data_IF_237994004667
#
_entry.id   IF_237994004667
#
_cell.length_a   1.000
_cell.length_b   1.000
_cell.length_c   1.000
_cell.angle_alpha   90.00
_cell.angle_beta   90.00
_cell.angle_gamma   90.00
#
_symmetry.space_group_name_H-M   'P 1'
#
loop_
_entity.id
_entity.type
_entity.pdbx_description
1 polymer ?
#
# COMPACT_ATOMS: atom_id res chain seq x y z
N UNK A 1 39.11 39.52 13.35
CA UNK A 1 39.58 41.01 13.21
C UNK A 1 41.02 41.01 13.90
N UNK A 2 41.93 41.38 12.26
CA UNK A 2 43.69 40.91 12.69
C UNK A 2 43.84 38.89 12.76
N UNK A 3 44.62 38.97 12.40
CA UNK A 3 45.72 39.26 10.85
C UNK A 3 46.71 37.80 10.93
N UNK A 4 46.70 37.08 9.81
CA UNK A 4 47.71 36.43 9.01
C UNK A 4 49.08 37.60 8.93
N UNK A 5 50.20 36.64 8.61
CA UNK A 5 50.85 35.93 7.86
C UNK A 5 51.91 34.91 8.15
N UNK A 6 52.39 34.08 7.53
CA UNK A 6 53.73 33.29 7.53
C UNK A 6 53.78 32.38 6.07
N UNK A 7 54.43 33.05 4.69
CA UNK A 7 54.59 32.60 3.73
C UNK A 7 55.40 32.05 3.74
N UNK A 8 55.97 30.75 3.12
CA UNK A 8 57.28 30.71 2.31
C UNK A 8 56.75 29.54 1.28
N UNK A 9 57.30 29.53 0.09
CA UNK A 9 57.06 29.05 -0.86
C UNK A 9 58.15 28.66 -1.79
N UNK A 10 58.38 27.17 -2.11
CA UNK A 10 59.58 27.12 -3.08
C UNK A 10 58.73 26.65 -4.25
N UNK A 11 58.89 27.08 -5.41
CA UNK A 11 59.08 25.89 -6.57
C UNK A 11 60.49 25.62 -7.22
N UNK A 12 59.77 24.63 -7.77
CA UNK A 12 61.40 24.10 -8.60
C UNK A 12 60.63 22.77 -9.90
N UNK A 13 60.97 22.84 -11.00
CA UNK A 13 60.27 22.07 -12.26
C UNK A 13 61.11 21.08 -12.82
N UNK A 14 60.38 20.30 -13.04
CA UNK A 14 61.16 19.32 -14.57
C UNK A 14 62.36 18.40 -14.21
N UNK A 15 61.96 16.71 -14.15
CA UNK A 15 62.82 16.44 -15.43
C UNK A 15 61.86 15.29 -15.64
N UNK A 16 61.93 15.12 -17.64
CA UNK A 16 61.41 14.59 -17.94
C UNK A 16 61.84 12.58 -18.24
N UNK A 17 61.24 11.85 -18.66
CA UNK A 17 61.97 10.52 -18.90
C UNK A 17 60.88 9.80 -20.15
N UNK A 18 61.54 9.81 -21.26
CA UNK A 18 60.73 9.23 -22.62
C UNK A 18 61.06 7.73 -22.74
N UNK A 19 60.34 6.92 -22.66
CA UNK A 19 60.45 5.38 -23.24
C UNK A 19 60.22 4.96 -24.49
N UNK A 20 61.08 4.96 -25.17
CA UNK A 20 60.43 4.30 -26.84
C UNK A 20 60.67 2.67 -26.49
N UNK A 21 59.10 2.11 -26.83
CA UNK A 21 59.39 0.95 -27.71
C UNK A 21 59.17 0.67 -28.75
N UNK A 22 60.32 -0.27 -29.45
CA UNK A 22 60.47 -0.44 -30.89
C UNK A 22 60.04 -1.78 -30.76
N UNK A 23 58.91 -2.69 -31.61
CA UNK A 23 59.08 -3.88 -32.14
C UNK A 23 57.91 -3.77 -33.39
N UNK A 24 58.16 -4.67 -33.96
CA UNK A 24 58.48 -4.61 -35.95
C UNK A 24 56.85 -4.65 -36.24
N UNK A 25 57.04 -4.09 -37.61
CA UNK A 25 56.54 -3.81 -38.67
C UNK A 25 56.34 -5.05 -38.84
N UNK A 26 54.65 -5.84 -39.30
CA UNK A 26 54.48 -6.76 -40.62
C UNK A 26 53.94 -6.17 -41.06
N UNK A 27 54.00 -6.38 -42.70
CA UNK A 27 53.25 -5.46 -44.20
C UNK A 27 52.46 -6.65 -44.00
N UNK A 28 51.37 -6.46 -44.11
CA UNK A 28 50.06 -7.59 -45.18
C UNK A 28 49.58 -6.68 -46.15
N UNK A 29 49.30 -7.40 -47.24
CA UNK A 29 48.67 -6.36 -48.85
C UNK A 29 47.69 -5.97 -48.96
N UNK A 30 47.66 -4.91 -49.64
CA UNK A 30 46.77 -4.49 -50.26
C UNK A 30 45.45 -5.28 -51.19
N UNK A 31 44.32 -5.24 -50.90
CA UNK A 31 43.15 -5.76 -51.81
C UNK A 31 42.26 -5.21 -52.25
N UNK A 32 42.19 -4.64 -53.01
CA UNK A 32 41.27 -3.97 -53.78
C UNK A 32 39.55 -3.76 -53.69
N UNK A 33 39.15 -2.88 -54.26
CA UNK A 33 37.61 -2.29 -53.07
C UNK A 33 36.39 -3.39 -53.92
N UNK A 34 35.41 -3.09 -53.04
CA UNK A 34 33.85 -3.39 -53.59
C UNK A 34 33.35 -4.30 -52.96
N UNK A 35 32.50 -3.90 -51.48
CA UNK A 35 31.12 -3.85 -50.50
C UNK A 35 31.03 -2.73 -50.12
N UNK A 36 29.98 -1.65 -50.02
CA UNK A 36 29.45 -0.95 -49.45
C UNK A 36 29.13 -1.41 -48.30
N UNK A 37 28.95 -0.92 -47.13
CA UNK A 37 28.71 -1.34 -45.94
C UNK A 37 26.95 -1.30 -45.73
N UNK A 38 26.18 -2.79 -45.55
CA UNK A 38 25.05 -2.81 -45.10
C UNK A 38 24.83 -2.03 -44.03
N UNK A 39 23.78 -0.70 -44.36
CA UNK A 39 23.03 -0.18 -43.01
C UNK A 39 23.23 -1.40 -41.95
N UNK A 40 23.63 -1.08 -40.99
CA UNK A 40 23.43 -1.86 -39.83
C UNK A 40 21.89 -1.98 -39.47
N UNK A 41 20.65 -2.83 -39.34
CA UNK A 41 19.64 -3.00 -38.44
C UNK A 41 20.09 -2.02 -37.14
N UNK A 42 19.02 -1.18 -37.07
CA UNK A 42 18.73 -0.62 -35.41
C UNK A 42 18.71 -1.99 -34.34
N UNK A 43 19.74 -2.30 -33.66
CA UNK A 43 19.28 -3.40 -32.60
C UNK A 43 18.59 -2.99 -31.75
N UNK A 44 17.20 -3.61 -31.15
CA UNK A 44 16.90 -3.04 -30.44
C UNK A 44 17.33 -3.24 -28.66
N UNK A 45 17.40 -2.03 -28.04
CA UNK A 45 17.70 -2.24 -26.58
C UNK A 45 17.59 -3.45 -25.67
N UNK A 46 18.58 -4.13 -24.97
CA UNK A 46 18.56 -5.20 -24.23
C UNK A 46 18.15 -4.92 -22.93
N UNK A 47 16.99 -5.09 -22.04
CA UNK A 47 16.78 -4.59 -20.69
C UNK A 47 16.64 -6.09 -19.50
N UNK A 48 17.28 -5.55 -18.57
CA UNK A 48 17.08 -6.77 -17.20
C UNK A 48 15.80 -6.80 -16.47
N UNK A 49 15.41 -5.61 -16.88
CA UNK A 49 14.09 -5.19 -15.74
C UNK A 49 12.84 -5.60 -16.43
N UNK A 50 12.69 -6.48 -17.64
CA UNK A 50 11.42 -6.58 -18.40
C UNK A 50 11.36 -7.51 -17.58
N UNK A 51 9.68 -7.65 -17.34
CA UNK A 51 9.40 -8.94 -16.60
C UNK A 51 9.14 -10.29 -17.77
N UNK A 52 9.12 -11.31 -17.62
CA UNK A 52 9.01 -12.58 -18.39
C UNK A 52 7.53 -12.51 -19.36
N UNK A 53 7.63 -12.65 -21.08
CA UNK A 53 6.89 -13.06 -21.99
C UNK A 53 6.71 -11.90 -22.48
N UNK A 54 5.83 -11.23 -23.19
CA UNK A 54 5.45 -10.60 -24.20
C UNK A 54 3.92 -9.63 -23.96
N UNK A 55 5.02 -8.11 -23.32
CA UNK A 55 3.42 -7.55 -22.84
C UNK A 55 3.73 -6.07 -24.06
N UNK A 56 2.61 -5.43 -24.35
CA UNK A 56 2.41 -4.12 -24.27
C UNK A 56 1.89 -3.19 -23.82
N UNK A 57 2.15 -1.97 -23.34
CA UNK A 57 1.88 -1.26 -22.52
C UNK A 57 1.37 0.05 -23.27
N UNK A 58 0.29 0.54 -22.94
CA UNK A 58 0.34 1.94 -24.11
C UNK A 58 0.31 3.60 -22.83
N UNK A 59 1.70 3.93 -23.18
CA UNK A 59 1.64 4.99 -21.88
C UNK A 59 0.75 5.85 -22.20
N UNK A 60 0.67 6.38 -20.93
CA UNK A 60 -0.10 8.23 -20.63
C UNK A 60 0.05 9.09 -22.02
N UNK A 61 1.05 8.91 -22.42
CA UNK A 61 1.49 10.15 -23.53
C UNK A 61 0.69 9.19 -25.04
N UNK A 62 0.47 8.17 -24.72
CA UNK A 62 -0.06 7.22 -26.18
C UNK A 62 1.11 6.40 -26.75
N UNK A 63 2.31 6.56 -26.20
CA UNK A 63 3.34 5.55 -27.18
C UNK A 63 3.00 4.31 -26.58
N UNK A 64 3.23 3.21 -27.05
CA UNK A 64 3.16 1.94 -26.75
C UNK A 64 4.63 1.19 -26.90
N UNK A 65 4.52 0.79 -25.39
CA UNK A 65 5.98 -0.07 -25.29
C UNK A 65 5.25 -1.39 -25.61
N UNK A 66 6.22 -2.20 -25.79
CA UNK A 66 6.55 -3.47 -26.30
C UNK A 66 7.14 -4.04 -25.56
N UNK A 67 7.12 -4.86 -25.02
CA UNK A 67 8.67 -5.78 -24.18
C UNK A 67 8.49 -7.23 -24.71
N UNK A 68 9.44 -8.16 -24.56
CA UNK A 68 9.50 -9.21 -24.77
C UNK A 68 10.61 -10.17 -24.20
N UNK A 69 10.50 -10.74 -22.98
CA UNK A 69 12.14 -11.52 -22.42
C UNK A 69 11.52 -13.28 -22.79
N UNK A 70 12.39 -13.71 -23.24
CA UNK A 70 12.54 -15.30 -22.72
C UNK A 70 13.06 -15.67 -21.89
N UNK A 71 12.36 -17.32 -21.46
CA UNK A 71 12.60 -17.22 -20.37
C UNK A 71 14.09 -18.02 -19.96
N UNK A 72 14.87 -17.30 -20.51
CA UNK A 72 16.58 -17.62 -20.23
C UNK A 72 17.37 -16.41 -19.71
N UNK A 73 16.70 -15.58 -19.63
CA UNK A 73 17.57 -14.95 -18.67
C UNK A 73 18.64 -13.62 -18.90
N UNK A 74 18.44 -13.65 -20.27
CA UNK A 74 19.30 -12.91 -21.30
C UNK A 74 18.03 -11.40 -21.49
N UNK A 75 18.62 -10.47 -20.97
CA UNK A 75 18.04 -9.33 -21.24
C UNK A 75 16.69 -9.09 -22.19
N UNK A 76 15.41 -8.36 -21.78
CA UNK A 76 14.59 -8.36 -22.80
C UNK A 76 15.11 -7.34 -23.87
N UNK A 77 13.87 -7.49 -24.89
CA UNK A 77 14.05 -6.58 -26.19
C UNK A 77 12.82 -5.49 -25.67
N UNK A 78 12.97 -4.25 -25.58
CA UNK A 78 11.93 -3.10 -25.95
C UNK A 78 11.89 -1.50 -27.20
N UNK A 79 10.84 -2.36 -27.75
CA UNK A 79 10.29 -1.05 -28.92
C UNK A 79 9.31 -0.23 -28.17
N UNK A 80 9.29 1.33 -28.73
CA UNK A 80 8.83 2.02 -28.31
C UNK A 80 8.13 2.86 -29.74
N UNK A 81 6.95 2.61 -29.65
CA UNK A 81 6.43 3.36 -31.05
C UNK A 81 5.18 4.84 -30.60
N UNK A 82 4.84 5.58 -31.22
CA UNK A 82 4.03 6.38 -30.77
C UNK A 82 3.02 6.22 -31.28
N UNK A 83 2.13 7.24 -31.12
CA UNK A 83 0.22 6.67 -31.31
C UNK A 83 -0.25 6.16 -32.64
N UNK A 84 0.51 6.77 -33.55
CA UNK A 84 0.39 5.90 -35.31
C UNK A 84 1.31 4.99 -35.71
N UNK A 85 2.03 4.43 -34.60
CA UNK A 85 3.01 3.42 -34.80
C UNK A 85 4.23 3.44 -35.89
N UNK A 86 5.07 4.43 -35.33
CA UNK A 86 5.70 4.81 -35.89
C UNK A 86 6.83 4.66 -35.05
N UNK A 87 8.36 4.63 -35.09
CA UNK A 87 9.63 4.44 -33.99
C UNK A 87 9.43 5.86 -33.32
N UNK A 88 9.01 5.37 -31.88
CA UNK A 88 9.09 6.98 -31.31
C UNK A 88 10.61 7.17 -30.85
N UNK A 89 11.28 7.97 -30.30
CA UNK A 89 12.15 8.88 -29.23
C UNK A 89 12.24 8.29 -28.31
N UNK A 90 12.56 7.87 -27.11
CA UNK A 90 12.31 7.69 -25.85
C UNK A 90 13.55 7.08 -25.09
N UNK A 91 13.21 8.13 -24.05
CA UNK A 91 14.79 7.35 -22.57
C UNK A 91 14.82 6.46 -22.30
N UNK A 92 15.02 5.23 -22.34
CA UNK A 92 15.14 4.11 -21.39
C UNK A 92 16.03 4.27 -20.05
N UNK A 93 15.49 4.22 -18.84
CA UNK A 93 16.33 3.91 -17.73
C UNK A 93 16.41 2.73 -17.38
N UNK A 94 17.24 2.08 -16.78
CA UNK A 94 17.08 0.90 -15.17
C UNK A 94 17.16 1.84 -13.88
N UNK A 95 16.92 1.55 -13.15
CA UNK A 95 16.90 1.96 -11.81
C UNK A 95 16.08 0.95 -10.88
N UNK A 96 17.10 0.41 -9.78
CA UNK A 96 16.86 -0.26 -8.57
C UNK A 96 16.50 -1.51 -9.20
N UNK A 97 16.41 -2.34 -10.25
CA UNK A 97 16.04 -3.90 -11.04
C UNK A 97 14.76 -3.24 -12.54
N UNK A 98 13.88 -2.10 -12.50
CA UNK A 98 13.15 -1.25 -13.12
C UNK A 98 13.48 -1.06 -14.10
N UNK A 99 12.56 -1.40 -15.34
CA UNK A 99 12.76 -0.91 -16.63
C UNK A 99 11.24 0.86 -17.14
N UNK A 100 12.34 1.81 -16.76
CA UNK A 100 11.40 3.26 -17.08
C UNK A 100 11.62 3.56 -18.36
N UNK A 101 10.48 3.76 -18.99
CA UNK A 101 10.60 4.32 -20.44
C UNK A 101 9.93 6.03 -20.45
N UNK A 102 10.50 6.76 -20.86
CA UNK A 102 10.34 8.01 -20.86
C UNK A 102 10.27 8.39 -21.92
N UNK A 103 8.87 8.55 -22.74
CA UNK A 103 8.64 9.58 -24.09
C UNK A 103 9.21 10.61 -23.64
N UNK A 104 10.22 11.61 -25.12
CA UNK A 104 10.56 12.83 -25.38
C UNK A 104 9.49 13.91 -24.81
N UNK A 105 8.44 13.73 -25.55
CA UNK A 105 7.18 14.63 -24.71
C UNK A 105 7.01 15.03 -22.84
N UNK A 106 7.40 13.90 -22.44
CA UNK A 106 6.68 13.70 -20.73
C UNK A 106 8.39 13.85 -20.62
N UNK A 107 9.18 13.90 -20.52
CA UNK A 107 10.81 14.33 -19.92
C UNK A 107 10.42 15.52 -19.14
N UNK A 108 10.16 16.72 -19.52
CA UNK A 108 10.37 17.69 -19.17
C UNK A 108 9.25 17.93 -17.61
N UNK A 109 8.39 17.67 -17.81
CA UNK A 109 7.04 17.28 -16.90
C UNK A 109 7.55 16.24 -15.58
N UNK A 110 8.34 15.39 -15.92
CA UNK A 110 9.09 14.47 -15.44
C UNK A 110 9.97 14.68 -14.09
N UNK A 111 10.76 15.75 -15.37
CA UNK A 111 12.06 16.36 -14.16
C UNK A 111 11.48 17.65 -13.56
N UNK A 112 10.08 18.43 -13.82
CA UNK A 112 9.85 19.14 -13.00
C UNK A 112 9.12 18.58 -11.91
N UNK A 113 8.54 17.17 -11.63
CA UNK A 113 8.30 16.93 -10.67
C UNK A 113 6.22 17.00 -11.12
N UNK A 114 6.09 17.37 -11.75
CA UNK A 114 4.32 17.44 -11.86
C UNK A 114 3.74 16.35 -12.51
N UNK A 115 4.77 15.36 -13.31
CA UNK A 115 3.83 14.25 -13.69
C UNK A 115 4.88 13.11 -13.14
N UNK A 116 4.01 12.29 -12.58
CA UNK A 116 4.50 10.92 -11.63
C UNK A 116 5.09 10.18 -12.42
N UNK A 117 6.55 9.33 -12.22
CA UNK A 117 7.36 8.58 -12.73
C UNK A 117 6.76 7.40 -13.05
N UNK A 118 6.09 6.94 -11.84
CA UNK A 118 5.29 5.79 -12.05
C UNK A 118 4.88 5.27 -12.64
N UNK A 119 4.16 6.14 -13.94
CA UNK A 119 3.40 5.86 -15.16
C UNK A 119 4.54 5.72 -16.27
N UNK A 120 5.67 6.09 -16.16
CA UNK A 120 6.75 4.86 -17.18
C UNK A 120 7.25 4.02 -16.59
N UNK A 121 7.08 3.97 -15.63
CA UNK A 121 7.81 2.42 -14.39
C UNK A 121 7.36 1.13 -15.86
N UNK A 122 7.53 0.75 -16.60
CA UNK A 122 7.32 -0.77 -17.30
C UNK A 122 7.29 -1.21 -16.59
N UNK A 123 7.84 -2.14 -15.49
CA UNK A 123 8.33 -3.32 -14.78
C UNK A 123 6.84 -3.51 -13.96
N UNK A 124 6.54 -2.35 -13.24
CA UNK A 124 5.57 -2.71 -12.35
C UNK A 124 4.16 -1.92 -12.74
N UNK A 125 3.90 -1.65 -13.86
CA UNK A 125 2.81 -1.04 -14.95
C UNK A 125 2.25 -2.74 -15.06
N UNK A 126 2.97 -3.33 -16.08
CA UNK A 126 3.10 -5.22 -16.30
C UNK A 126 2.78 -5.58 -14.62
N UNK A 127 3.62 -5.78 -14.26
CA UNK A 127 2.85 -6.68 -12.62
C UNK A 127 1.94 -6.06 -11.79
N UNK A 128 1.40 -4.77 -11.69
CA UNK A 128 -0.08 -4.62 -11.40
C UNK A 128 -1.05 -4.27 -12.22
N UNK A 129 -0.83 -5.28 -13.32
CA UNK A 129 -1.71 -5.55 -14.35
C UNK A 129 -2.06 -4.71 -15.37
N UNK A 130 -1.16 -3.37 -15.39
CA UNK A 130 -1.59 -2.52 -15.96
C UNK A 130 -1.26 -2.72 -17.53
N UNK A 131 -0.98 -3.71 -18.37
CA UNK A 131 -0.61 -4.35 -19.52
C UNK A 131 -2.15 -3.68 -20.41
N UNK A 132 -1.64 -3.66 -21.43
CA UNK A 132 -2.98 -3.50 -22.60
C UNK A 132 -3.77 -4.89 -22.77
N UNK A 133 -3.49 -6.03 -22.41
CA UNK A 133 -3.91 -7.24 -22.19
C UNK A 133 -4.90 -7.27 -21.38
N UNK A 134 -4.48 -7.43 -20.12
CA UNK A 134 -5.14 -7.15 -18.58
C UNK A 134 -5.95 -5.98 -18.50
N UNK A 135 -5.91 -4.51 -18.77
CA UNK A 135 -6.55 -3.13 -18.64
C UNK A 135 -6.55 -2.46 -19.28
N UNK A 136 -7.58 -2.33 -19.93
CA UNK A 136 -8.05 -0.95 -20.78
C UNK A 136 -8.02 0.24 -20.10
N UNK A 137 -7.71 0.21 -19.19
CA UNK A 137 -8.08 1.79 -18.24
C UNK A 137 -7.17 1.97 -17.16
N UNK A 138 -6.23 3.45 -17.46
CA UNK A 138 -5.17 3.67 -16.64
C UNK A 138 -6.04 4.37 -15.37
N UNK A 139 -5.83 4.00 -14.06
CA UNK A 139 -6.64 5.19 -13.38
C UNK A 139 -5.42 6.25 -12.68
N UNK A 140 -5.61 7.03 -12.56
CA UNK A 140 -5.33 8.70 -12.21
C UNK A 140 -5.00 9.45 -11.24
N UNK A 141 -4.44 9.91 -10.76
CA UNK A 141 -4.94 11.00 -9.71
C UNK A 141 -4.84 12.39 -10.25
N UNK A 142 -5.12 13.58 -10.43
CA UNK A 142 -4.96 14.77 -10.96
C UNK A 142 -5.26 16.01 -9.51
N UNK A 143 -4.59 16.47 -9.29
CA UNK A 143 -4.63 17.68 -8.91
C UNK A 143 -4.46 18.95 -9.23
N UNK A 144 -5.15 20.05 -8.63
CA UNK A 144 -5.16 20.96 -9.45
C UNK A 144 -4.52 22.48 -8.68
N UNK A 145 -3.94 23.61 -9.30
CA UNK A 145 -3.58 24.56 -8.54
C UNK A 145 -4.30 25.52 -7.50
N UNK A 146 -5.40 25.10 -7.57
CA UNK A 146 -6.03 26.04 -6.52
C UNK A 146 -7.52 25.34 -6.64
N UNK A 147 -8.26 26.18 -5.60
CA UNK A 147 -9.77 25.65 -5.53
C UNK A 147 -10.49 26.19 -6.18
N UNK A 148 -10.36 27.10 -7.02
CA UNK A 148 -11.29 27.71 -7.92
C UNK A 148 -10.68 26.58 -9.25
N UNK A 149 -9.79 26.47 -9.80
CA UNK A 149 -9.52 25.81 -10.92
C UNK A 149 -9.87 24.26 -10.79
N UNK A 150 -9.50 23.68 -9.38
CA UNK A 150 -9.84 22.37 -9.30
C UNK A 150 -12.18 22.33 -9.71
N UNK A 151 -12.44 23.37 -8.70
CA UNK A 151 -14.43 23.64 -9.01
C UNK A 151 -14.42 23.91 -10.66
N UNK A 152 -13.79 24.39 -11.34
CA UNK A 152 -13.88 24.57 -12.85
C UNK A 152 -13.68 23.58 -13.82
N UNK A 153 -13.12 22.55 -13.55
CA UNK A 153 -11.85 21.88 -14.20
C UNK A 153 -12.91 20.95 -15.15
N UNK A 154 -12.38 21.12 -16.27
CA UNK A 154 -13.08 20.17 -17.17
C UNK A 154 -12.26 18.75 -16.86
N UNK A 155 -13.47 17.44 -17.02
CA UNK A 155 -12.33 16.20 -17.56
C UNK A 155 -11.72 16.35 -18.65
N UNK A 156 -10.02 15.75 -18.56
CA UNK A 156 -9.60 15.91 -19.93
C UNK A 156 -10.31 14.52 -21.08
N UNK A 157 -9.83 15.38 -22.37
CA UNK A 157 -10.10 14.22 -23.34
C UNK A 157 -10.01 12.64 -23.10
N UNK A 158 -10.60 11.85 -23.89
CA UNK A 158 -10.15 10.16 -23.34
C UNK A 158 -9.90 9.55 -21.88
N UNK A 159 -10.27 10.84 -21.14
CA UNK A 159 -10.85 10.30 -19.52
C UNK A 159 -11.90 10.26 -19.41
N UNK A 160 -12.65 9.77 -18.23
CA UNK A 160 -13.53 10.15 -17.41
C UNK A 160 -13.28 10.06 -15.89
N UNK A 161 -14.16 11.37 -15.14
CA UNK A 161 -13.37 11.46 -13.71
C UNK A 161 -14.77 10.22 -12.92
N UNK A 162 -14.03 9.69 -12.08
CA UNK A 162 -13.84 8.42 -11.02
C UNK A 162 -14.79 9.06 -9.87
N UNK A 163 -14.07 10.12 -9.25
CA UNK A 163 -14.53 10.53 -7.99
C UNK A 163 -13.85 11.91 -7.75
N UNK A 164 -14.52 12.94 -7.30
CA UNK A 164 -13.89 14.38 -6.60
C UNK A 164 -12.77 13.83 -5.41
N UNK A 165 -12.17 14.94 -5.06
CA UNK A 165 -10.62 14.46 -4.29
C UNK A 165 -10.20 15.80 -3.28
N UNK A 166 -11.87 16.40 -2.43
CA UNK A 166 -11.59 18.36 -2.44
C UNK A 166 -10.56 18.36 -1.38
N UNK A 167 -9.92 17.50 -0.36
CA UNK A 167 -9.06 17.21 0.17
C UNK A 167 -7.78 17.84 -0.23
N UNK A 168 -7.22 17.57 -1.66
CA UNK A 168 -6.30 17.46 -2.40
C UNK A 168 -6.66 18.91 -3.02
N UNK A 169 -7.86 19.16 -3.61
CA UNK A 169 -7.94 19.45 -4.46
C UNK A 169 -7.58 18.89 -5.95
N UNK A 170 -7.91 18.32 -6.05
CA UNK A 170 -8.05 16.97 -7.35
C UNK A 170 -9.15 16.28 -7.67
N UNK A 171 -8.91 15.26 -8.64
CA UNK A 171 -10.00 14.24 -8.94
C UNK A 171 -9.27 13.03 -9.65
N UNK A 172 -10.43 11.98 -8.89
CA UNK A 172 -9.61 10.68 -9.54
C UNK A 172 -10.37 10.37 -11.06
N UNK A 173 -9.51 9.63 -12.22
CA UNK A 173 -9.89 10.04 -13.10
C UNK A 173 -9.55 8.38 -13.57
N UNK A 174 -10.01 8.02 -14.88
CA UNK A 174 -9.73 6.95 -15.38
C UNK A 174 -9.78 7.31 -16.91
N UNK A 175 -8.42 7.20 -17.03
CA UNK A 175 -7.96 7.12 -19.03
C UNK A 175 -8.38 6.17 -19.64
N UNK A 176 -8.56 6.09 -21.06
CA UNK A 176 -8.70 4.76 -22.11
C UNK A 176 -7.48 5.30 -22.69
N UNK A 177 -6.77 3.69 -22.59
CA UNK A 177 -5.54 3.68 -23.19
C UNK A 177 -5.32 3.68 -24.69
N UNK A 178 -6.49 3.38 -25.40
CA UNK A 178 -7.30 3.81 -26.62
C UNK A 178 -6.71 4.99 -27.02
N UNK A 179 -7.27 5.76 -26.05
CA UNK A 179 -7.41 7.65 -26.05
C UNK A 179 -6.39 8.57 -25.28
N UNK A 180 -4.80 7.37 -25.41
CA UNK A 180 -4.42 8.10 -24.17
C UNK A 180 -3.42 9.06 -24.73
N UNK A 181 -3.13 9.20 -26.24
CA UNK A 181 -3.07 10.34 -27.40
C UNK A 181 -3.94 11.11 -27.16
N UNK A 182 -5.14 11.31 -26.96
CA UNK A 182 -5.96 12.46 -26.68
C UNK A 182 -6.23 12.74 -25.53
N UNK A 183 -5.52 11.97 -24.72
CA UNK A 183 -5.93 12.42 -23.10
C UNK A 183 -4.93 13.38 -22.95
N UNK A 184 -3.75 13.30 -23.81
CA UNK A 184 -1.96 13.82 -23.46
C UNK A 184 -2.57 15.12 -24.46
N UNK A 185 -2.65 15.17 -25.14
CA UNK A 185 -2.92 16.69 -25.62
C UNK A 185 -3.96 17.50 -25.14
N UNK A 186 -5.15 16.68 -24.03
CA UNK A 186 -5.85 17.76 -23.90
C UNK A 186 -5.38 18.08 -22.52
N UNK A 187 -4.59 17.64 -22.08
CA UNK A 187 -3.41 18.22 -20.82
C UNK A 187 -1.92 18.89 -21.17
N UNK A 188 -1.44 18.61 -22.25
CA UNK A 188 -0.37 19.34 -22.41
C UNK A 188 -0.49 20.60 -23.71
N UNK A 189 -1.65 20.59 -24.52
CA UNK A 189 -1.52 21.05 -25.58
C UNK A 189 -0.84 20.80 -27.08
N UNK A 190 -0.84 21.23 -27.97
CA UNK A 190 -0.31 21.05 -29.17
C UNK A 190 1.21 21.25 -29.47
N UNK A 191 1.67 21.41 -28.56
CA UNK A 191 3.20 21.36 -28.44
C UNK A 191 3.93 20.21 -28.49
N UNK A 192 3.86 20.23 -29.87
CA UNK A 192 4.96 19.36 -30.64
C UNK A 192 6.41 20.42 -30.82
N UNK A 193 7.41 19.22 -30.02
CA UNK A 193 8.76 20.26 -30.13
C UNK A 193 9.19 20.07 -31.41
N UNK A 194 8.90 20.91 -32.30
CA UNK A 194 9.37 21.00 -33.55
C UNK A 194 11.16 21.36 -33.34
N UNK A 195 11.53 20.15 -34.17
CA UNK A 195 13.04 19.93 -34.27
C UNK A 195 13.86 20.77 -34.71
N UNK A 196 13.87 22.22 -34.27
CA UNK A 196 14.63 23.23 -34.63
C UNK A 196 14.95 23.75 -33.41
N UNK A 197 16.53 23.87 -33.31
CA UNK A 197 17.52 23.95 -32.47
C UNK A 197 16.92 25.55 -31.74
N UNK A 198 16.15 25.39 -30.21
CA UNK A 198 15.47 26.84 -29.98
C UNK A 198 16.15 26.73 -28.92
N UNK A 199 16.95 28.10 -28.37
CA UNK A 199 17.32 27.93 -26.74
C UNK A 199 15.73 28.36 -26.21
N UNK A 200 15.10 27.83 -25.62
CA UNK A 200 14.15 27.58 -24.40
C UNK A 200 13.88 26.63 -23.33
N UNK A 201 14.26 26.87 -22.23
CA UNK A 201 13.32 26.55 -21.12
C UNK A 201 12.40 27.28 -20.94
N UNK A 202 11.35 26.68 -21.88
CA UNK A 202 9.79 26.45 -21.50
C UNK A 202 9.57 25.68 -20.46
N UNK A 203 9.42 26.43 -18.98
CA UNK A 203 8.31 25.94 -17.90
C UNK A 203 7.43 24.75 -18.37
N UNK A 204 7.75 23.32 -18.29
CA UNK A 204 6.79 22.39 -18.64
C UNK A 204 5.13 22.64 -18.15
N UNK A 205 4.13 23.67 -18.32
CA UNK A 205 2.88 23.36 -17.30
C UNK A 205 1.75 22.79 -17.88
N UNK A 206 1.16 22.20 -17.97
CA UNK A 206 -0.34 21.56 -17.96
C UNK A 206 -1.67 22.48 -18.41
N UNK A 207 -1.86 22.39 -19.14
CA UNK A 207 -3.34 23.12 -19.48
C UNK A 207 -4.41 23.02 -18.29
N UNK A 208 -5.76 23.44 -18.42
CA UNK A 208 -6.46 23.92 -17.74
C UNK A 208 -6.45 23.40 -16.38
N UNK A 209 -5.37 24.37 -15.61
CA UNK A 209 -4.63 24.56 -14.49
C UNK A 209 -4.12 23.09 -13.40
N UNK A 210 -4.46 22.34 -14.11
CA UNK A 210 -3.77 20.95 -13.54
C UNK A 210 -2.55 21.23 -13.21
N UNK A 211 -2.35 20.98 -11.90
CA UNK A 211 -1.09 21.41 -11.71
C UNK A 211 0.08 19.94 -11.24
N UNK A 212 -0.11 19.03 -11.23
CA UNK A 212 0.85 17.58 -11.12
C UNK A 212 -0.59 16.34 -11.86
N UNK A 213 -0.20 15.26 -12.44
CA UNK A 213 -1.23 13.97 -12.75
C UNK A 213 0.06 12.69 -12.10
N UNK A 214 -0.41 11.84 -11.23
CA UNK A 214 -0.29 10.53 -10.65
C UNK A 214 -0.82 9.67 -11.10
N UNK A 215 0.00 8.58 -10.75
CA UNK A 215 -0.76 7.08 -10.96
C UNK A 215 -1.66 7.16 -9.53
N UNK A 216 -2.98 6.02 -10.13
CA UNK A 216 -3.84 6.08 -8.62
C UNK A 216 -3.57 4.64 -8.78
N UNK A 217 -2.02 4.29 -8.11
CA UNK A 217 -1.29 3.10 -7.84
C UNK A 217 -2.40 2.05 -6.91
N UNK A 218 -2.52 1.00 -7.52
CA UNK A 218 -3.20 0.15 -6.50
C UNK A 218 -2.25 -0.42 -4.94
N UNK A 219 -3.08 -0.04 -4.13
CA UNK A 219 -2.84 -0.36 -2.41
C UNK A 219 -2.88 -1.39 -2.31
N UNK A 220 -2.24 -2.52 -1.88
CA UNK A 220 -2.57 -3.46 -1.46
C UNK A 220 -2.20 -3.51 0.06
N UNK A 221 -3.35 -4.89 0.97
CA UNK A 221 -3.45 -4.67 2.25
C UNK A 221 -2.10 -5.64 2.44
N UNK A 222 -1.35 -5.85 3.41
CA UNK A 222 -0.37 -6.51 3.64
C UNK A 222 -0.36 -6.46 5.42
N UNK A 223 -0.20 -8.12 6.16
CA UNK A 223 -0.45 -7.67 7.51
C UNK A 223 1.25 -7.49 8.22
N UNK A 224 2.23 -7.93 7.58
CA UNK A 224 3.25 -7.97 7.32
C UNK A 224 3.88 -6.46 7.53
N UNK A 225 2.88 -5.22 6.88
CA UNK A 225 3.05 -4.19 6.86
C UNK A 225 2.55 -3.38 8.34
N UNK A 226 1.40 -3.82 8.37
CA UNK A 226 0.35 -3.34 9.61
C UNK A 226 1.79 -3.82 10.82
N UNK A 227 2.56 -4.86 10.88
CA UNK A 227 2.57 -5.34 12.12
C UNK A 227 4.13 -4.75 12.27
N UNK A 228 4.59 -4.12 10.99
CA UNK A 228 5.86 -3.44 10.88
C UNK A 228 5.50 -2.24 11.67
N UNK A 229 4.59 -1.15 11.20
CA UNK A 229 4.17 -0.09 11.35
C UNK A 229 4.47 0.05 12.77
N UNK A 230 3.64 -1.18 14.35
CA UNK A 230 3.43 -1.35 15.18
C UNK A 230 5.08 -1.62 15.90
N UNK A 231 6.00 -2.07 15.02
CA UNK A 231 7.63 -2.34 15.67
C UNK A 231 7.17 -3.80 16.35
N UNK A 232 6.29 -4.88 15.59
CA UNK A 232 6.48 -6.43 16.12
C UNK A 232 7.29 -6.81 15.85
N UNK A 233 8.01 -7.00 14.89
CA UNK A 233 9.47 -7.53 14.28
C UNK A 233 10.35 -7.25 15.43
N UNK A 234 10.14 -6.12 15.24
CA UNK A 234 11.55 -5.54 16.84
C UNK A 234 11.48 -6.61 18.20
N UNK A 235 10.18 -7.11 18.48
CA UNK A 235 10.17 -7.59 19.70
C UNK A 235 9.53 -9.01 19.14
N UNK A 236 9.68 -9.81 18.21
CA UNK A 236 9.50 -10.82 17.77
C UNK A 236 11.49 -11.33 17.98
N UNK A 237 11.96 -10.28 17.52
CA UNK A 237 13.73 -10.53 17.61
C UNK A 237 14.02 -10.65 18.68
N UNK A 238 13.55 -9.74 20.10
CA UNK A 238 14.21 -10.27 21.38
C UNK A 238 13.19 -11.79 21.68
N UNK A 239 12.26 -12.25 20.80
CA UNK A 239 11.90 -13.59 21.55
C UNK A 239 10.61 -13.50 22.02
N UNK A 240 10.37 -12.46 22.14
CA UNK A 240 8.70 -11.92 22.26
C UNK A 240 7.73 -12.39 21.35
N UNK A 241 6.90 -13.53 21.40
CA UNK A 241 5.79 -14.23 20.36
C UNK A 241 4.33 -14.06 21.25
N UNK A 242 4.34 -13.62 22.43
CA UNK A 242 3.52 -13.54 23.16
C UNK A 242 2.86 -15.04 23.60
N UNK A 243 4.50 -16.08 23.19
CA UNK A 243 4.12 -17.56 23.97
C UNK A 243 3.77 -17.66 25.58
N UNK A 244 3.09 -18.66 25.84
CA UNK A 244 1.97 -18.34 27.17
C UNK A 244 1.26 -17.63 27.41
N UNK A 245 1.02 -16.85 26.63
CA UNK A 245 0.16 -15.89 27.58
C UNK A 245 -1.28 -16.38 26.83
N UNK A 246 -2.53 -16.21 27.43
CA UNK A 246 -3.62 -16.38 26.74
C UNK A 246 -4.71 -15.14 26.57
N UNK A 247 -5.18 -15.15 25.29
CA UNK A 247 -6.18 -13.80 25.05
C UNK A 247 -7.16 -14.48 24.81
N UNK A 248 -8.33 -13.98 25.25
CA UNK A 248 -9.60 -14.34 25.12
C UNK A 248 -10.27 -13.03 23.48
N UNK A 249 -10.99 -13.69 22.49
CA UNK A 249 -11.38 -12.97 21.34
C UNK A 249 -12.75 -12.64 21.42
N UNK A 250 -13.64 -12.12 21.82
CA UNK A 250 -14.81 -11.46 22.02
C UNK A 250 -15.65 -11.33 20.45
N UNK A 251 -16.25 -12.43 19.62
CA UNK A 251 -16.44 -11.72 18.35
C UNK A 251 -17.46 -12.80 17.50
N UNK A 252 -17.73 -12.90 16.00
CA UNK A 252 -18.58 -13.71 15.65
C UNK A 252 -18.64 -15.10 15.75
N UNK A 253 -17.08 -15.25 16.29
CA UNK A 253 -17.02 -17.35 15.98
C UNK A 253 -15.32 -16.94 15.96
N UNK A 254 -14.95 -18.53 15.20
CA UNK A 254 -13.12 -18.60 14.69
C UNK A 254 -13.86 -19.51 13.54
N UNK A 255 -13.01 -19.64 12.64
CA UNK A 255 -12.66 -20.55 11.35
C UNK A 255 -11.27 -21.18 12.05
N UNK A 256 -11.63 -22.12 12.57
CA UNK A 256 -10.63 -23.14 13.64
C UNK A 256 -9.88 -24.11 13.14
N UNK A 257 -10.12 -24.09 11.65
CA UNK A 257 -9.86 -25.04 11.00
C UNK A 257 -8.50 -24.40 9.77
N UNK A 258 -8.50 -22.92 10.03
CA UNK A 258 -7.48 -22.35 9.45
C UNK A 258 -6.56 -22.28 9.27
N UNK A 259 -5.52 -22.61 8.54
CA UNK A 259 -4.16 -22.97 8.90
C UNK A 259 -3.46 -22.03 9.72
N UNK A 260 -3.35 -20.73 9.89
CA UNK A 260 -2.94 -19.79 11.00
C UNK A 260 -3.17 -19.66 12.04
N UNK A 261 -4.33 -20.83 12.68
CA UNK A 261 -5.23 -20.58 13.77
C UNK A 261 -5.28 -22.29 13.81
N UNK A 262 -4.87 -22.79 13.53
CA UNK A 262 -5.20 -24.62 13.84
C UNK A 262 -4.63 -24.71 15.11
N UNK A 263 -3.27 -24.59 15.50
CA UNK A 263 -3.29 -24.90 16.73
C UNK A 263 -2.81 -23.53 17.94
N UNK A 264 -3.95 -22.54 17.78
CA UNK A 264 -3.67 -21.06 18.53
C UNK A 264 -4.40 -21.39 19.26
N UNK A 265 -6.16 -22.13 19.34
CA UNK A 265 -7.49 -22.12 19.90
C UNK A 265 -6.89 -23.13 20.85
N UNK A 266 -7.90 -22.80 21.78
CA UNK A 266 -7.11 -23.46 23.03
C UNK A 266 -8.67 -24.01 24.04
N UNK A 267 -9.72 -22.81 23.62
CA UNK A 267 -10.83 -22.95 24.05
C UNK A 267 -12.01 -21.96 23.10
N UNK A 268 -13.16 -22.77 23.18
CA UNK A 268 -13.94 -21.71 22.10
C UNK A 268 -15.08 -22.43 22.70
N UNK A 269 -16.73 -21.25 22.58
CA UNK A 269 -17.96 -21.01 23.40
C UNK A 269 -18.89 -19.94 22.52
N UNK A 270 -19.93 -20.88 22.54
CA UNK A 270 -20.96 -19.93 21.69
C UNK A 270 -22.00 -19.26 22.74
N UNK A 271 -22.27 -18.05 22.85
CA UNK A 271 -23.41 -17.60 24.14
C UNK A 271 -24.46 -17.01 22.59
N UNK A 272 -24.31 -17.11 22.06
CA UNK A 272 -25.66 -16.93 21.26
C UNK A 272 -26.24 -18.17 20.80
N UNK A 273 -27.36 -17.60 21.41
CA UNK A 273 -28.07 -19.01 21.08
C UNK A 273 -28.62 -19.43 20.09
N UNK A 274 -28.79 -21.33 19.59
CA UNK A 274 -28.77 -21.61 18.93
C UNK A 274 -27.75 -21.90 17.64
N UNK A 275 -26.32 -21.05 18.18
CA UNK A 275 -25.33 -21.13 17.13
C UNK A 275 -24.45 -21.71 17.88
N UNK A 276 -23.72 -22.26 16.33
CA UNK A 276 -22.06 -22.93 16.87
C UNK A 276 -20.75 -21.70 16.51
N UNK A 277 -19.67 -22.22 17.40
CA UNK A 277 -18.88 -21.35 17.33
C UNK A 277 -18.05 -20.50 15.70
N UNK A 278 -18.47 -21.23 14.60
CA UNK A 278 -17.96 -21.50 13.60
C UNK A 278 -18.36 -19.94 12.75
N UNK A 279 -17.42 -19.51 12.44
CA UNK A 279 -17.40 -18.18 11.97
C UNK A 279 -18.10 -17.92 10.26
N UNK A 280 -19.41 -17.35 9.83
CA UNK A 280 -20.28 -17.68 9.25
C UNK A 280 -19.84 -15.96 8.96
N UNK A 281 -19.75 -15.44 9.78
CA UNK A 281 -19.52 -13.77 9.09
C UNK A 281 -18.25 -13.69 8.76
N UNK A 282 -17.22 -14.13 9.19
CA UNK A 282 -15.54 -14.02 8.80
C UNK A 282 -15.06 -13.44 9.51
N UNK A 283 -15.64 -11.96 10.51
CA UNK A 283 -14.90 -11.27 11.50
C UNK A 283 -14.01 -11.49 11.85
N UNK A 284 -14.06 -12.58 13.31
CA UNK A 284 -13.99 -13.55 14.48
C UNK A 284 -12.52 -13.82 13.84
N UNK A 285 -12.60 -14.43 12.72
CA UNK A 285 -11.17 -15.03 12.34
C UNK A 285 -10.34 -14.26 11.62
N UNK A 286 -10.67 -12.82 11.42
CA UNK A 286 -9.84 -12.27 10.80
C UNK A 286 -8.99 -11.53 12.17
N UNK A 287 -10.03 -11.18 12.40
CA UNK A 287 -9.77 -10.41 14.38
C UNK A 287 -8.63 -11.31 15.00
N UNK A 288 -9.32 -12.75 15.30
CA UNK A 288 -7.83 -13.51 16.12
C UNK A 288 -6.81 -14.10 15.10
N UNK A 289 -6.69 -13.70 14.03
CA UNK A 289 -5.18 -14.02 13.01
C UNK A 289 -4.36 -12.73 13.20
N UNK A 290 -5.17 -11.49 13.09
CA UNK A 290 -4.57 -10.38 13.76
C UNK A 290 -3.59 -10.41 14.61
N UNK A 291 -4.18 -11.03 16.02
CA UNK A 291 -3.60 -11.05 17.63
C UNK A 291 -2.55 -12.47 17.14
N UNK A 292 -3.13 -13.56 16.55
CA UNK A 292 -2.67 -14.95 16.79
C UNK A 292 -1.85 -15.74 15.84
N UNK A 293 -2.43 -15.47 14.47
CA UNK A 293 -2.50 -16.18 13.46
C UNK A 293 -0.80 -16.52 13.12
N UNK A 294 -0.30 -17.51 12.72
CA UNK A 294 0.85 -17.96 12.68
C UNK A 294 1.28 -17.51 11.45
N UNK A 295 0.91 -17.34 10.55
CA UNK A 295 0.95 -16.79 8.71
C UNK A 295 1.21 -18.38 8.30
N UNK A 296 0.91 -19.47 8.44
CA UNK A 296 0.82 -20.53 7.88
C UNK A 296 0.84 -20.66 6.75
N UNK A 297 -0.50 -20.11 6.14
CA UNK A 297 -0.65 -20.12 4.71
C UNK A 297 0.19 -19.36 4.17
N UNK A 298 0.75 -18.46 4.40
CA UNK A 298 1.82 -17.67 3.81
C UNK A 298 3.10 -17.93 4.11
N UNK A 299 3.66 -18.64 4.73
CA UNK A 299 4.78 -18.87 4.50
C UNK A 299 5.37 -18.16 6.09
N UNK A 300 4.71 -17.84 6.85
CA UNK A 300 5.09 -16.45 8.25
C UNK A 300 5.08 -15.68 7.72
N UNK A 301 4.90 -15.06 6.39
CA UNK A 301 4.45 -13.45 6.28
C UNK A 301 3.88 -12.76 6.85
N UNK A 302 2.67 -13.36 6.96
CA UNK A 302 0.91 -12.89 7.12
C UNK A 302 0.46 -13.34 8.39
N UNK A 303 1.75 -13.41 9.45
CA UNK A 303 1.53 -13.34 11.16
C UNK A 303 0.81 -12.43 12.16
N UNK A 304 0.43 -12.68 12.68
CA UNK A 304 -0.46 -11.81 13.62
C UNK A 304 0.88 -11.42 14.59
N UNK A 305 0.07 -10.19 15.74
CA UNK A 305 0.94 -9.29 16.38
C UNK A 305 1.90 -10.57 17.50
N UNK A 306 1.20 -11.22 18.13
CA UNK A 306 1.51 -12.38 19.24
C UNK A 306 1.66 -14.12 18.49
N UNK A 307 2.63 -14.52 17.42
CA UNK A 307 2.12 -15.90 16.51
C UNK A 307 1.94 -16.59 18.04
N UNK A 308 2.29 -16.86 19.29
CA UNK A 308 3.01 -17.62 20.06
C UNK A 308 1.81 -17.77 20.94
N UNK A 309 1.22 -16.73 21.30
CA UNK A 309 0.11 -16.94 22.11
C UNK A 309 -0.90 -17.61 21.77
N UNK A 310 -2.20 -17.98 22.81
CA UNK A 310 -3.21 -19.45 22.66
C UNK A 310 -4.55 -18.13 23.07
N UNK A 311 -5.58 -18.95 22.36
CA UNK A 311 -6.65 -18.26 21.83
C UNK A 311 -8.01 -18.76 22.58
N UNK A 312 -8.61 -17.84 23.41
CA UNK A 312 -9.96 -18.38 23.87
C UNK A 312 -11.31 -17.71 22.92
N UNK A 313 -11.90 -18.17 22.28
CA UNK A 313 -12.89 -17.69 21.42
C UNK A 313 -14.46 -17.79 22.13
N UNK A 314 -14.63 -16.42 21.80
CA UNK A 314 -16.39 -16.30 22.88
C UNK A 314 -16.98 -15.87 21.52
N UNK A 315 -17.78 -16.64 20.73
CA UNK A 315 -18.46 -16.33 20.11
C UNK A 315 -20.16 -15.57 20.89
N UNK A 316 -19.87 -13.98 20.40
CA UNK A 316 -20.87 -13.65 21.05
C UNK A 316 -21.76 -12.63 20.12
N UNK A 317 -21.29 -12.64 19.15
CA UNK A 317 -22.10 -11.93 17.42
C UNK A 317 -22.49 -13.15 16.61
N UNK A 318 -23.75 -12.80 16.39
CA UNK A 318 -24.37 -14.10 15.41
C UNK A 318 -23.91 -13.66 14.04
N UNK A 319 -24.42 -14.96 13.17
CA UNK A 319 -23.83 -14.71 12.03
C UNK A 319 -23.74 -14.31 10.98
N UNK A 320 -24.72 -12.77 11.54
CA UNK A 320 -25.01 -11.26 10.63
C UNK A 320 -23.97 -10.19 11.01
N UNK A 321 -23.17 -10.44 12.14
CA UNK A 321 -22.59 -9.78 12.76
C UNK A 321 -23.09 -8.95 13.85
N UNK A 322 -23.89 -9.25 14.45
CA UNK A 322 -24.98 -8.64 15.68
C UNK A 322 -24.79 -9.18 16.86
N UNK A 323 -24.80 -8.66 18.18
CA UNK A 323 -24.69 -9.25 19.27
C UNK A 323 -25.97 -8.72 20.27
N UNK A 324 -26.47 -9.28 21.09
CA UNK A 324 -26.74 -8.72 22.54
C UNK A 324 -25.75 -8.77 24.13
N UNK A 325 -26.00 -7.37 24.76
CA UNK A 325 -25.55 -7.04 26.28
C UNK A 325 -25.32 -7.86 27.00
N UNK A 326 -26.17 -9.32 27.14
CA UNK A 326 -26.04 -9.99 28.18
C UNK A 326 -25.20 -11.25 27.68
N UNK A 327 -25.47 -11.50 25.79
CA UNK A 327 -23.87 -12.98 25.78
C UNK A 327 -22.61 -12.32 25.84
N UNK A 328 -22.50 -10.92 25.59
CA UNK A 328 -21.33 -10.00 26.01
C UNK A 328 -20.60 -10.07 27.10
N UNK A 329 -21.77 -9.72 27.79
CA UNK A 329 -21.17 -9.79 29.10
C UNK A 329 -21.01 -11.28 29.78
N UNK A 330 -22.03 -12.21 29.92
CA UNK A 330 -21.67 -13.71 30.34
C UNK A 330 -20.47 -14.16 29.60
N UNK A 331 -20.17 -13.57 28.56
CA UNK A 331 -18.72 -14.09 27.65
C UNK A 331 -17.36 -13.38 28.49
N UNK A 332 -17.67 -12.02 28.79
CA UNK A 332 -16.58 -11.30 29.56
C UNK A 332 -16.37 -12.13 31.13
N UNK A 333 -17.42 -12.43 31.55
CA UNK A 333 -17.47 -13.65 32.88
C UNK A 333 -16.26 -14.73 32.41
N UNK A 334 -16.82 -15.24 31.35
CA UNK A 334 -16.23 -16.54 31.03
C UNK A 334 -14.99 -16.36 30.88
N UNK A 335 -14.43 -15.59 29.87
CA UNK A 335 -12.81 -14.99 29.44
C UNK A 335 -12.06 -14.52 30.95
N UNK A 336 -12.32 -14.25 31.65
CA UNK A 336 -11.61 -13.56 33.08
C UNK A 336 -12.00 -14.43 33.82
N UNK A 337 -12.72 -14.77 34.17
CA UNK A 337 -12.85 -15.74 35.99
C UNK A 337 -12.80 -17.28 35.29
N UNK A 338 -13.48 -18.10 34.43
CA UNK A 338 -13.51 -19.26 34.03
C UNK A 338 -11.92 -19.80 33.07
N UNK A 339 -11.48 -18.88 32.26
CA UNK A 339 -10.29 -19.22 31.17
C UNK A 339 -9.33 -18.01 32.28
N UNK A 340 -9.45 -17.40 32.77
CA UNK A 340 -8.63 -16.70 33.49
C UNK A 340 -7.77 -15.87 32.53
N UNK A 341 -7.91 -15.40 31.04
CA UNK A 341 -7.64 -14.92 30.29
C UNK A 341 -7.20 -13.29 30.55
N UNK A 342 -5.63 -13.26 30.55
CA UNK A 342 -4.85 -11.65 31.12
C UNK A 342 -5.20 -10.71 30.19
N UNK A 343 -5.56 -10.92 28.54
CA UNK A 343 -6.18 -10.00 27.39
C UNK A 343 -7.38 -10.28 27.39
N UNK A 344 -8.45 -9.65 26.97
CA UNK A 344 -9.53 -9.54 26.72
C UNK A 344 -9.93 -9.11 25.12
N UNK A 345 -9.86 -9.05 23.90
CA UNK A 345 -10.41 -8.28 22.98
C UNK A 345 -11.55 -8.39 22.69
N UNK A 346 -11.95 -7.14 22.19
CA UNK A 346 -13.48 -6.51 21.95
C UNK A 346 -13.64 -6.00 20.54
N UNK A 347 -13.51 -6.64 19.79
CA UNK A 347 -13.98 -5.63 18.41
C UNK A 347 -15.30 -5.30 18.22
N UNK A 348 -16.32 -5.05 18.92
CA UNK A 348 -17.54 -5.03 18.84
C UNK A 348 -18.03 -3.63 20.11
N UNK A 349 -18.90 -2.68 19.74
CA UNK A 349 -19.12 -2.14 20.60
C UNK A 349 -20.90 -1.06 20.16
N UNK A 350 -21.44 -0.60 20.90
CA UNK A 350 -23.07 0.21 20.15
C UNK A 350 -21.69 1.52 20.00
N UNK A 351 -23.11 2.05 19.11
CA UNK A 351 -22.70 3.92 18.94
C UNK A 351 -23.44 4.69 19.42
N UNK A 352 -23.85 4.40 20.35
CA UNK A 352 -24.99 4.74 21.64
C UNK A 352 -24.03 6.06 22.53
N UNK A 353 -24.05 6.75 22.92
CA UNK A 353 -23.21 7.29 23.24
C UNK A 353 -23.49 7.20 25.02
N UNK A 354 -22.83 6.75 25.79
CA UNK A 354 -22.72 6.76 27.16
C UNK A 354 -21.29 7.08 27.84
N UNK A 355 -22.03 7.49 29.32
CA UNK A 355 -20.36 8.01 30.58
C UNK A 355 -19.82 6.71 30.73
N UNK A 356 -19.82 5.72 30.23
CA UNK A 356 -19.40 4.41 30.88
C UNK A 356 -20.30 3.94 32.43
N UNK A 357 -21.42 4.39 32.58
CA UNK A 357 -22.73 3.38 33.74
C UNK A 357 -23.18 2.75 32.83
N UNK A 358 -23.23 2.48 31.75
CA UNK A 358 -24.05 1.46 30.99
C UNK A 358 -23.00 0.04 31.45
N UNK A 359 -24.45 -1.09 31.26
CA UNK A 359 -23.84 -2.53 31.99
C UNK A 359 -22.54 -3.40 31.10
N UNK A 360 -21.90 -2.90 29.91
CA UNK A 360 -20.99 -3.57 29.83
C UNK A 360 -19.74 -2.31 29.92
N UNK A 361 -19.88 -1.20 30.34
CA UNK A 361 -18.47 -0.49 30.62
C UNK A 361 -18.10 -1.03 32.49
N UNK A 362 -19.00 -1.12 33.18
CA UNK A 362 -19.35 -1.04 34.55
C UNK A 362 -18.86 -3.50 34.74
N UNK A 363 -19.06 -3.62 33.98
CA UNK A 363 -18.66 -4.49 33.80
C UNK A 363 -16.76 -5.11 33.47
N UNK A 364 -16.51 -4.45 32.41
CA UNK A 364 -15.20 -4.11 32.35
C UNK A 364 -14.72 -3.65 33.61
N UNK A 365 -14.79 -2.33 34.15
CA UNK A 365 -14.56 -1.36 35.32
C UNK A 365 -14.34 -3.11 36.45
N UNK A 366 -14.94 -3.85 36.54
CA UNK A 366 -14.98 -4.71 37.89
C UNK A 366 -14.28 -6.07 37.29
N UNK A 367 -14.52 -6.27 36.54
CA UNK A 367 -13.71 -7.64 35.87
C UNK A 367 -12.03 -7.33 35.81
N UNK A 368 -11.57 -6.00 34.98
CA UNK A 368 -10.57 -5.72 35.13
C UNK A 368 -10.14 -5.35 36.22
N UNK A 369 -10.56 -4.77 37.69
CA UNK A 369 -10.12 -4.73 38.87
C UNK A 369 -10.32 -5.76 39.73
N UNK A 370 -11.29 -7.09 39.40
CA UNK A 370 -11.38 -7.90 40.09
C UNK A 370 -10.29 -9.19 39.93
N UNK A 371 -9.73 -9.46 38.56
CA UNK A 371 -9.07 -10.42 37.90
C UNK A 371 -7.56 -10.10 37.42
N UNK A 372 -7.59 -8.78 37.29
CA UNK A 372 -6.54 -7.98 36.47
C UNK A 372 -6.57 -8.37 35.20
N UNK A 373 -7.36 -8.78 34.28
CA UNK A 373 -7.54 -8.37 33.16
C UNK A 373 -7.58 -7.43 32.61
N UNK A 374 -7.08 -6.87 31.02
CA UNK A 374 -6.78 -5.71 30.50
C UNK A 374 -8.03 -6.35 29.05
N UNK A 375 -9.31 -5.40 29.29
CA UNK A 375 -9.51 -5.43 27.80
C UNK A 375 -9.31 -4.23 26.76
N UNK A 376 -9.36 -4.82 26.07
CA UNK A 376 -8.49 -4.04 24.72
C UNK A 376 -9.68 -4.50 23.65
N UNK A 377 -10.80 -2.79 23.73
CA UNK A 377 -11.51 -2.50 23.03
C UNK A 377 -11.42 -1.24 21.60
N UNK A 378 -11.97 -1.72 20.86
CA UNK A 378 -12.61 -1.02 19.14
C UNK A 378 -12.93 0.12 19.87
N UNK A 379 -12.78 1.68 19.43
CA UNK A 379 -12.96 2.81 19.78
C UNK A 379 -14.29 2.84 19.00
N UNK A 380 -14.86 2.46 17.80
CA UNK A 380 -15.93 2.36 16.48
C UNK A 380 -15.73 2.88 15.64
N UNK A 381 -16.77 2.34 14.66
CA UNK A 381 -15.87 3.27 13.18
C UNK A 381 -17.53 4.27 12.83
N UNK A 382 -17.87 5.29 13.82
CA UNK A 382 -19.00 5.98 13.51
C UNK A 382 -18.18 7.94 13.14
N UNK A 383 -16.68 7.81 13.21
CA UNK A 383 -15.81 9.16 12.79
C UNK A 383 -16.04 10.30 13.32
N UNK A 384 -17.22 10.76 14.37
CA UNK A 384 -17.20 11.71 14.55
C UNK A 384 -17.10 12.12 15.83
N UNK A 385 -16.93 13.43 16.75
CA UNK A 385 -16.40 13.74 17.42
C UNK A 385 -17.48 12.93 18.89
N UNK A 386 -17.26 12.64 19.88
CA UNK A 386 -18.14 11.66 21.13
C UNK A 386 -18.37 10.59 19.94
N UNK A 387 -18.53 9.87 19.69
CA UNK A 387 -19.24 8.48 19.04
C UNK A 387 -18.60 7.57 19.91
N UNK A 388 -17.54 7.51 20.60
CA UNK A 388 -17.03 5.97 21.10
C UNK A 388 -18.34 5.97 22.08
N UNK A 389 -18.47 4.19 21.75
CA UNK A 389 -19.42 3.83 23.07
C UNK A 389 -19.35 3.01 23.78
N UNK A 390 -20.47 2.13 24.10
CA UNK A 390 -19.59 0.89 25.24
C UNK A 390 -19.30 -0.43 24.21
N UNK A 391 -18.79 -0.73 24.82
CA UNK A 391 -17.76 -1.09 25.56
C UNK A 391 -16.49 0.23 26.20
N UNK A 392 -16.34 0.60 24.75
CA UNK A 392 -14.99 1.71 24.71
C UNK A 392 -15.06 2.88 25.36
N UNK A 393 -15.97 2.97 25.97
CA UNK A 393 -16.39 4.06 27.20
C UNK A 393 -15.79 3.50 28.47
N UNK A 394 -15.30 2.77 28.52
CA UNK A 394 -15.09 2.36 30.35
C UNK A 394 -14.11 2.83 30.87
N UNK A 395 -13.63 3.03 31.62
CA UNK A 395 -12.60 3.52 32.64
C UNK A 395 -11.22 2.77 32.11
N UNK A 396 -11.77 1.72 32.55
CA UNK A 396 -10.43 0.49 32.56
C UNK A 396 -10.28 -0.19 31.03
N UNK A 397 -11.56 -0.01 30.43
CA UNK A 397 -10.15 -0.32 28.90
C UNK A 397 -9.33 0.27 28.51
N UNK A 398 -8.81 -0.55 27.47
CA UNK A 398 -7.54 -0.06 26.63
C UNK A 398 -8.39 0.24 25.27
N UNK A 399 -8.55 1.33 24.98
CA UNK A 399 -9.90 2.05 23.76
C UNK A 399 -8.79 2.20 22.77
N UNK A 400 -9.02 1.73 20.86
CA UNK A 400 -7.93 1.70 19.83
C UNK A 400 -8.69 2.39 19.51
N UNK A 401 -8.23 2.98 18.58
CA UNK A 401 -8.85 3.98 17.00
C UNK A 401 -7.62 3.09 15.94
N UNK A 402 -8.35 3.81 14.62
CA UNK A 402 -7.47 3.46 13.89
C UNK A 402 -7.06 4.27 12.71
N UNK A 403 -6.00 4.13 12.16
CA UNK A 403 -4.91 4.85 11.51
C UNK A 403 -4.41 4.09 10.03
N UNK A 404 -4.20 4.89 9.40
CA UNK A 404 -3.56 4.18 7.59
C UNK A 404 -2.38 3.67 8.08
N UNK A 405 -1.47 3.40 6.88
CA UNK A 405 -0.55 2.71 6.45
C UNK A 405 0.61 4.38 7.27
N UNK A 406 -0.47 5.34 6.96
CA UNK A 406 0.48 6.82 6.75
C UNK A 406 0.42 7.55 8.60
N UNK A 407 0.08 6.80 9.19
CA UNK A 407 -0.55 6.82 10.62
C UNK A 407 -1.19 8.80 10.72
N UNK A 408 -2.05 8.75 9.66
CA UNK A 408 -3.65 9.22 9.64
C UNK A 408 -4.26 8.77 10.16
N UNK A 409 -5.71 9.16 10.53
CA UNK A 409 -6.64 8.76 12.05
C UNK A 409 -7.46 8.63 10.79
N UNK A 410 -8.15 6.88 10.82
CA UNK A 410 -8.88 7.00 9.84
C UNK A 410 -10.27 7.78 9.81
N UNK A 411 -11.10 8.17 8.89
CA UNK A 411 -12.43 8.75 8.42
C UNK A 411 -12.94 8.74 9.25
N UNK A 412 -13.45 7.04 9.71
CA UNK A 412 -14.22 6.65 10.15
C UNK A 412 -14.07 5.85 11.47
N UNK A 413 -12.60 6.56 12.02
CA UNK A 413 -12.64 6.22 13.72
C UNK A 413 -13.10 6.95 14.79
N UNK A 414 -13.62 6.48 15.32
CA UNK A 414 -14.56 7.10 16.65
C UNK A 414 -13.65 7.69 17.25
N UNK A 415 -14.08 9.05 17.62
CA UNK A 415 -13.08 9.79 18.51
C UNK A 415 -13.75 10.68 20.05
N UNK A 416 -13.48 10.35 20.90
CA UNK A 416 -13.59 10.90 22.12
C UNK A 416 -14.16 12.26 22.34
N UNK A 417 -14.71 13.19 22.98
CA UNK A 417 -14.54 12.86 24.12
C UNK A 417 -15.61 11.90 24.93
N UNK A 418 -15.45 11.16 26.10
CA UNK A 418 -16.69 10.47 26.39
C UNK A 418 -17.88 11.43 26.80
N UNK A 419 -19.02 11.16 27.32
CA UNK A 419 -20.34 12.46 27.35
C UNK A 419 -19.46 13.04 28.75
N UNK A 420 -18.91 12.60 29.61
CA UNK A 420 -18.67 13.58 30.54
C UNK A 420 -16.79 13.82 30.81
N UNK A 421 -16.70 13.83 29.31
CA UNK A 421 -15.14 15.07 29.03
C UNK A 421 -14.21 13.89 29.76
N UNK A 422 -14.16 12.78 29.63
CA UNK A 422 -12.63 11.68 29.76
C UNK A 422 -12.33 11.32 28.20
N UNK A 423 -10.89 11.71 28.72
CA UNK A 423 -10.28 10.94 27.17
C UNK A 423 -10.37 9.81 26.63
N UNK A 424 -10.94 9.70 25.40
CA UNK A 424 -10.82 8.35 24.72
C UNK A 424 -10.05 8.38 22.97
N UNK A 425 -10.32 7.65 22.43
CA UNK A 425 -9.30 6.49 22.52
C UNK A 425 -8.01 6.61 23.79
N UNK A 426 -7.37 5.83 24.17
CA UNK A 426 -6.09 6.04 24.25
C UNK A 426 -5.05 5.83 23.95
N UNK A 427 -5.31 4.77 23.03
CA UNK A 427 -4.19 4.77 21.63
C UNK A 427 -4.94 4.16 20.35
N UNK A 428 -3.93 4.50 19.23
CA UNK A 428 -4.24 4.33 17.74
C UNK A 428 -3.66 2.84 17.52
N UNK A 429 -3.73 2.21 16.07
CA UNK A 429 -3.19 1.15 15.64
C UNK A 429 -3.43 1.59 14.17
N UNK A 430 -2.66 0.24 13.49
CA UNK A 430 -3.33 0.41 12.10
C UNK A 430 -4.70 -0.26 11.40
N UNK A 431 -5.31 0.60 11.13
CA UNK A 431 -6.99 -0.42 11.15
C UNK A 431 -8.07 0.05 9.30
N UNK A 432 -6.84 0.00 8.38
CA UNK A 432 -7.31 0.36 7.20
C UNK A 432 -7.00 -0.15 6.13
N UNK A 433 -7.51 -1.61 5.36
CA UNK A 433 -6.42 -2.68 4.89
C UNK A 433 -5.81 -3.32 5.12
N UNK A 434 -5.95 -3.91 6.50
CA UNK A 434 -5.75 -4.87 7.33
C UNK A 434 -5.53 -5.78 6.87
N UNK A 435 -4.74 -7.00 6.56
CA UNK A 435 -4.91 -8.59 5.77
C UNK A 435 -4.92 -9.34 6.64
N UNK A 436 -6.04 -10.18 6.73
CA UNK A 436 -5.72 -11.53 7.66
C UNK A 436 -6.44 -12.53 7.45
N UNK A 437 -6.25 -13.36 8.18
CA UNK A 437 -7.25 -15.04 7.50
C UNK A 437 -8.65 -14.55 7.78
N UNK A 438 -8.55 -15.11 6.11
CA UNK A 438 -10.17 -15.55 5.43
C UNK A 438 -10.71 -16.69 6.39
N UNK A 439 -12.23 -16.69 6.49
CA UNK A 439 -12.68 -17.52 7.00
C UNK A 439 -13.47 -18.65 5.95
N UNK A 440 -13.27 -19.71 6.16
CA UNK A 440 -14.02 -20.16 4.77
C UNK A 440 -15.51 -21.19 4.57
N UNK A 441 -16.08 -20.47 5.92
CA UNK A 441 -17.16 -20.57 6.21
C UNK A 441 -18.17 -19.38 5.82
N UNK A 442 -17.16 -17.80 5.74
CA UNK A 442 -18.15 -16.68 5.16
C UNK A 442 -18.28 -16.77 3.77
N UNK A 443 -19.07 -16.19 3.41
CA UNK A 443 -19.69 -15.77 1.69
C UNK A 443 -18.90 -15.56 1.05
N UNK A 444 -17.76 -14.96 1.18
CA UNK A 444 -16.44 -14.40 0.92
C UNK A 444 -15.37 -15.10 1.13
N UNK A 445 -15.86 -16.56 1.43
CA UNK A 445 -14.59 -17.14 1.59
C UNK A 445 -13.48 -18.01 1.42
N UNK A 446 -13.08 -17.10 -0.17
CA UNK A 446 -12.70 -17.99 -1.52
C UNK A 446 -10.73 -17.39 -0.73
N UNK A 447 -10.00 -18.07 -0.81
CA UNK A 447 -8.78 -17.75 -0.32
C UNK A 447 -8.42 -18.11 1.11
N UNK A 448 -7.25 -17.81 1.34
CA UNK A 448 -6.45 -17.77 2.68
C UNK A 448 -6.59 -16.22 3.61
N UNK A 449 -6.72 -15.20 2.99
CA UNK A 449 -6.60 -14.04 3.54
C UNK A 449 -7.65 -13.00 2.84
N UNK A 450 -8.25 -12.14 3.83
CA UNK A 450 -8.95 -10.60 3.21
C UNK A 450 -8.45 -9.44 3.97
N UNK A 451 -8.63 -8.47 2.89
CA UNK A 451 -8.44 -7.09 4.10
C UNK A 451 -10.16 -6.64 4.55
N UNK A 452 -9.84 -6.53 5.60
CA UNK A 452 -10.96 -5.10 6.30
C UNK A 452 -10.17 -4.00 6.55
N UNK A 453 -11.36 -3.34 7.15
CA UNK A 453 -10.86 -2.18 7.32
C UNK A 453 -12.04 -1.64 8.23
N UNK A 454 -11.47 -1.19 9.40
CA UNK A 454 -12.09 -0.89 10.83
C UNK A 454 -11.57 -0.45 12.55
N UNK A 455 -11.70 -0.40 13.80
CA UNK A 455 -11.11 0.22 14.59
C UNK A 455 -11.44 -1.75 15.39
N UNK A 456 -11.64 -2.59 14.80
CA UNK A 456 -11.97 -3.74 15.13
C UNK A 456 -10.86 -4.60 14.36
N UNK A 457 -10.15 -4.15 13.30
CA UNK A 457 -8.37 -5.00 13.05
C UNK A 457 -7.63 -4.57 14.39
#
# INVERSE_FOLDING_TARGET
MKQHPRCWSATAVVAASVLVFTGPFSVQAVAGPGSAPALAAHQAPSSTGVPTGEHTVTLITGDVVTTRQGSGGAGGTVTVRDADGKPARSRLTEADGDLFVYPESALPFVAEGSLDRELFNVTDLIEDGYDDASRKRLPLIVSYRNAAAHRTAAVPDGARKVRDLASVQGAALSADRARAAEFWRSVTGDNSVDDGIGDAHTDAAFLDGVAHIWLDAPVEADLADSTAQIGAPRAWAGGNTGQGVEVAVLDTGVDAGHPDLADRIVARQSFVPDENTDDRDGHGTHVASTVAGTGAASDGKEKGVAPGARLSIGKVLDNSGRGQISWTLAAMEWATVERHAKIVNMSLGSSQQSDGSDPMSQAVDRLSAQTGALFVVAAGNAGEAGTIGAPGVATSALTVGAVDSTDTVAPFSSQGPRVDGALKPEITAPGVGILAANSSFAANGNGAYQSLSGTSM
#
